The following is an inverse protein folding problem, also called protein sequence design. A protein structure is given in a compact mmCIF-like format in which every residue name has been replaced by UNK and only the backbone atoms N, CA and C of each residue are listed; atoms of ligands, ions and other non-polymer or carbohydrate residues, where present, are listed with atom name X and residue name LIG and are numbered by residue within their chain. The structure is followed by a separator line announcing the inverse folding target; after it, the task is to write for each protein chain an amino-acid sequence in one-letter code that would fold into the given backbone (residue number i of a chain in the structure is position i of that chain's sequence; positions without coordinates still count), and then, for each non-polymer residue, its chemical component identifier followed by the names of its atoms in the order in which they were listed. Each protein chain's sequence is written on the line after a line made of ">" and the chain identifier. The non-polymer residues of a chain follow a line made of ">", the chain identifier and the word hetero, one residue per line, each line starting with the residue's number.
data_IF_698642073529
#
_entry.id   IF_698642073529
#
_cell.length_a   1.000
_cell.length_b   1.000
_cell.length_c   1.000
_cell.angle_alpha   90.00
_cell.angle_beta   90.00
_cell.angle_gamma   90.00
#
_symmetry.space_group_name_H-M   'P 1'
#
loop_
_entity.id
_entity.type
_entity.pdbx_description
1 polymer ?
#
# COMPACT_ATOMS: atom_id res chain seq x y z
N UNK A 1 18.97 -2.97 14.32
CA UNK A 1 18.04 -3.33 13.71
C UNK A 1 17.04 -2.47 13.70
N UNK A 2 16.76 -1.28 12.62
CA UNK A 2 15.76 -0.09 12.45
C UNK A 2 14.84 -0.75 11.69
N UNK A 3 13.76 -1.72 12.52
CA UNK A 3 12.95 -2.02 12.14
C UNK A 3 12.00 -1.19 11.36
N UNK A 4 11.66 -0.73 10.13
CA UNK A 4 10.62 0.62 9.85
C UNK A 4 9.18 0.09 10.87
N UNK A 5 8.48 1.57 10.54
CA UNK A 5 7.76 1.31 11.30
C UNK A 5 6.27 0.83 10.63
N UNK A 6 5.66 0.03 11.35
CA UNK A 6 4.54 -0.57 11.15
C UNK A 6 3.26 0.39 10.62
N UNK A 7 2.96 0.41 9.66
CA UNK A 7 1.30 1.50 9.61
C UNK A 7 0.46 0.88 8.79
N UNK A 8 -0.90 1.24 9.08
CA UNK A 8 -1.88 1.76 8.48
C UNK A 8 -2.36 2.57 8.10
N UNK A 9 -3.12 2.56 6.51
CA UNK A 9 -3.33 3.20 5.74
C UNK A 9 -4.41 3.51 5.41
N UNK A 10 -5.59 4.05 5.50
CA UNK A 10 -7.38 3.36 4.55
C UNK A 10 -7.32 4.68 3.60
N UNK A 11 -7.40 4.43 2.22
CA UNK A 11 -7.63 5.17 0.66
C UNK A 11 -7.93 4.34 0.08
N UNK A 12 -7.82 4.29 -1.36
CA UNK A 12 -7.95 3.95 -2.73
C UNK A 12 -6.85 3.45 -3.85
N UNK A 13 -6.81 2.44 -4.05
CA UNK A 13 -5.45 2.14 -4.82
C UNK A 13 -5.75 2.87 -6.24
N UNK A 14 -4.95 3.87 -6.56
CA UNK A 14 -5.88 4.57 -7.84
C UNK A 14 -4.91 4.12 -9.23
N UNK A 15 -3.58 3.81 -9.01
CA UNK A 15 -2.68 2.85 -10.62
C UNK A 15 -2.00 2.05 -10.03
N UNK A 16 -1.53 1.12 -10.98
CA UNK A 16 -0.93 0.09 -11.12
C UNK A 16 0.42 0.09 -11.84
N UNK A 17 1.67 -0.01 -11.63
CA UNK A 17 2.59 -0.79 -12.44
C UNK A 17 3.40 -1.90 -11.59
N UNK A 18 3.23 -3.03 -11.96
CA UNK A 18 3.47 -4.20 -11.38
C UNK A 18 3.53 -4.57 -10.48
N UNK A 19 3.81 -4.83 -9.33
CA UNK A 19 3.81 -4.92 -7.89
C UNK A 19 3.63 -3.44 -7.19
N UNK A 20 3.93 -2.36 -7.92
CA UNK A 20 4.05 -1.48 -7.03
C UNK A 20 2.61 -0.45 -7.40
N UNK A 21 2.45 0.25 -6.42
CA UNK A 21 0.76 1.08 -6.72
C UNK A 21 0.81 1.88 -5.97
N UNK A 22 -0.18 3.35 -6.46
CA UNK A 22 -0.41 4.35 -6.03
C UNK A 22 -1.08 4.62 -5.24
N UNK A 23 -1.36 4.50 -3.72
CA UNK A 23 -1.91 4.48 -2.96
C UNK A 23 -2.36 6.18 -2.37
N UNK A 24 -3.72 6.40 -2.84
CA UNK A 24 -4.58 7.99 -2.37
C UNK A 24 -5.37 7.86 -1.01
N UNK A 25 -4.57 8.78 0.04
CA UNK A 25 -5.88 8.66 1.56
C UNK A 25 -5.85 10.76 1.30
N UNK A 26 -6.62 10.75 2.02
CA UNK A 26 -7.14 12.02 2.52
C UNK A 26 -6.36 13.18 2.33
N UNK A 27 -4.85 13.14 2.69
CA UNK A 27 -3.68 13.73 2.76
C UNK A 27 -2.92 13.90 1.62
N UNK A 28 -2.47 12.75 0.78
CA UNK A 28 -2.12 12.59 -0.63
C UNK A 28 -1.75 11.06 -1.14
N UNK A 29 -0.94 11.16 -2.02
CA UNK A 29 -0.25 10.03 -2.46
C UNK A 29 1.01 9.51 -2.27
N UNK A 30 0.89 8.20 -2.15
CA UNK A 30 2.30 7.36 -1.44
C UNK A 30 2.27 6.13 -2.44
N UNK A 31 3.53 5.78 -3.08
CA UNK A 31 3.60 4.62 -3.03
C UNK A 31 4.05 3.29 -2.18
N UNK A 32 2.80 2.40 -2.97
CA UNK A 32 3.14 0.96 -1.52
C UNK A 32 3.39 0.02 -2.67
N UNK A 33 3.96 -1.08 -2.20
CA UNK A 33 4.79 -1.94 -3.10
C UNK A 33 3.35 -2.80 -1.93
N UNK A 34 3.03 -3.94 -3.01
CA UNK A 34 1.59 -4.93 -2.78
C UNK A 34 1.79 -6.15 -3.37
N UNK A 35 2.77 -7.32 -3.04
CA UNK A 35 3.13 -8.55 -3.69
C UNK A 35 1.86 -9.23 -4.21
N UNK A 36 1.95 -9.99 -5.06
CA UNK A 36 0.64 -10.62 -5.25
C UNK A 36 0.13 -11.83 -4.23
N UNK A 37 0.69 -12.41 -3.72
CA UNK A 37 0.59 -12.81 -2.33
C UNK A 37 -0.44 -12.46 -1.71
N UNK A 38 -0.58 -10.68 -1.13
CA UNK A 38 -0.88 -10.15 -0.50
C UNK A 38 -2.68 -10.16 -0.83
N UNK A 39 -3.06 -10.01 -1.89
CA UNK A 39 -4.33 -9.76 -2.60
C UNK A 39 -5.15 -11.25 -2.28
N UNK A 40 -4.39 -12.37 -1.97
CA UNK A 40 -5.21 -13.56 -1.71
C UNK A 40 -6.43 -13.47 -2.57
N UNK A 41 -6.05 -13.72 -4.28
CA UNK A 41 -7.65 -13.19 -4.78
C UNK A 41 -8.47 -12.20 -4.66
N UNK A 42 -8.30 -11.17 -4.13
CA UNK A 42 -9.27 -10.14 -3.81
C UNK A 42 -9.04 -9.04 -5.07
N UNK A 43 -9.91 -8.83 -5.54
CA UNK A 43 -9.31 -7.47 -6.54
C UNK A 43 -10.43 -6.42 -5.79
N UNK A 44 -9.84 -5.13 -6.20
CA UNK A 44 -9.38 -3.63 -5.77
C UNK A 44 -9.55 -2.70 -6.62
N UNK A 45 -10.81 -1.85 -6.79
CA UNK A 45 -10.75 -1.03 -8.16
C UNK A 45 -10.31 0.40 -7.59
N UNK A 46 -10.49 1.13 -8.44
CA UNK A 46 -9.70 2.85 -8.18
C UNK A 46 -11.06 3.47 -7.03
N UNK A 47 -12.16 2.93 -6.88
CA UNK A 47 -13.09 3.44 -6.15
C UNK A 47 -13.48 2.78 -5.10
N UNK A 48 -13.10 1.46 -4.64
CA UNK A 48 -12.59 0.85 -3.05
C UNK A 48 -11.97 1.27 -2.56
N UNK A 49 -12.85 1.88 -1.79
CA UNK A 49 -11.89 1.90 0.24
C UNK A 49 -11.23 0.72 0.29
N UNK A 50 -9.94 0.80 0.88
CA UNK A 50 -9.23 -0.37 1.01
C UNK A 50 -8.67 0.19 2.82
N UNK A 51 -8.47 -1.08 3.17
CA UNK A 51 -6.96 -0.57 4.34
C UNK A 51 -6.09 -1.47 4.56
N UNK A 52 -4.77 -0.63 3.95
CA UNK A 52 -3.76 -1.01 3.86
C UNK A 52 -2.82 -1.16 5.10
N UNK A 53 -1.61 -2.49 5.14
CA UNK A 53 -0.57 -2.26 6.73
C UNK A 53 0.15 -3.00 5.96
N UNK A 54 1.43 -2.18 6.80
CA UNK A 54 3.11 -2.25 6.02
C UNK A 54 3.50 -1.65 6.48
N UNK A 55 4.94 -2.00 6.47
CA UNK A 55 6.37 -1.49 6.69
C UNK A 55 6.23 -0.33 5.83
N UNK A 56 7.02 0.83 6.89
CA UNK A 56 7.47 2.09 5.98
C UNK A 56 9.13 1.70 5.63
N UNK A 57 9.27 1.60 4.45
CA UNK A 57 10.56 1.57 3.71
C UNK A 57 10.89 3.02 3.58
N UNK A 58 12.20 3.52 3.16
CA UNK A 58 12.84 4.20 2.04
C UNK A 58 13.41 3.40 1.32
N UNK A 59 13.15 3.54 -0.55
CA UNK A 59 14.11 3.00 -1.59
C UNK A 59 13.91 4.23 -2.54
N UNK A 60 15.49 4.20 -3.06
CA UNK A 60 15.36 5.28 -4.23
C UNK A 60 15.54 6.84 -3.14
N UNK A 61 15.56 6.94 -2.50
CA UNK A 61 15.23 8.24 -1.62
C UNK A 61 14.09 8.47 -1.42
N UNK A 62 12.95 7.84 -1.66
CA UNK A 62 11.45 8.49 -1.25
C UNK A 62 11.20 7.17 -0.40
N UNK A 63 9.89 7.97 0.69
CA UNK A 63 9.68 7.01 1.37
C UNK A 63 8.30 6.22 0.97
N UNK A 64 7.70 5.14 0.85
CA UNK A 64 7.30 3.62 0.16
C UNK A 64 6.91 2.93 1.46
N UNK A 65 5.32 2.23 1.33
CA UNK A 65 5.29 1.41 1.92
C UNK A 65 5.02 0.39 1.42
N UNK A 66 5.85 -0.69 2.03
CA UNK A 66 6.05 -2.70 2.02
C UNK A 66 4.61 -3.59 2.68
N UNK A 67 3.50 -3.36 2.10
CA UNK A 67 2.06 -3.73 2.19
C UNK A 67 2.33 -5.21 2.48
N UNK A 68 2.00 -5.64 4.05
CA UNK A 68 1.32 -7.24 4.43
C UNK A 68 0.66 -7.64 4.69
N UNK A 69 -0.49 -6.41 4.49
CA UNK A 69 -2.15 -7.04 4.95
C UNK A 69 -2.62 -6.02 4.03
N UNK A 70 -3.53 -6.77 2.76
CA UNK A 70 -4.67 -5.49 2.42
C UNK A 70 -6.05 -6.22 3.22
N UNK A 71 -7.24 -5.38 3.12
CA UNK A 71 -8.27 -5.46 3.68
C UNK A 71 -9.56 -4.54 3.61
N UNK A 72 -10.66 -4.48 3.03
CA UNK A 72 -11.90 -3.97 3.00
C UNK A 72 -11.95 -3.65 4.57
N UNK A 73 -12.09 -2.14 4.92
CA UNK A 73 -12.56 -1.22 6.36
C UNK A 73 -13.41 -1.73 6.97
#
# INVERSE_FOLDING_TARGET
>A
MHKGAWVTLEGNVISQQDEWYTFRDPTGTIKVRIPQKVWNGQHFDAQDLVRVSGQVIHENGATSLDVGVISKP
#
